data_IF_388132601278
#
_entry.id   IF_388132601278
#
_cell.length_a   1.000
_cell.length_b   1.000
_cell.length_c   1.000
_cell.angle_alpha   90.00
_cell.angle_beta   90.00
_cell.angle_gamma   90.00
#
_symmetry.space_group_name_H-M   'P 1'
#
loop_
_entity.id
_entity.type
_entity.pdbx_description
1 polymer ?
#
# COMPACT_ATOMS: atom_id res chain seq x y z
N UNK A 1 7.15 7.68 7.25
CA UNK A 1 8.65 8.49 7.43
C UNK A 1 9.42 8.01 6.22
N UNK A 2 10.52 9.03 5.75
CA UNK A 2 11.25 9.00 4.61
C UNK A 2 12.31 8.92 5.55
N UNK A 3 13.04 7.56 5.59
CA UNK A 3 14.09 7.60 5.96
C UNK A 3 15.64 7.13 4.77
N UNK A 4 15.48 7.68 3.61
CA UNK A 4 15.99 7.53 2.19
C UNK A 4 17.01 9.04 2.53
N UNK A 5 17.45 9.32 1.57
CA UNK A 5 18.74 10.77 0.84
C UNK A 5 17.86 11.35 -0.02
N UNK A 6 16.64 11.10 -0.51
CA UNK A 6 16.54 11.22 -1.73
C UNK A 6 14.70 11.92 -1.01
N UNK A 7 13.96 13.03 -1.55
CA UNK A 7 12.70 13.08 -1.36
C UNK A 7 11.89 12.28 -2.54
N UNK A 8 10.43 11.68 -1.91
CA UNK A 8 9.44 10.99 -2.65
C UNK A 8 8.98 11.95 -3.75
N UNK A 9 8.56 11.86 -4.71
CA UNK A 9 8.45 12.64 -5.62
C UNK A 9 6.55 12.68 -5.07
N UNK A 10 6.00 13.22 -5.81
CA UNK A 10 4.69 14.01 -6.23
C UNK A 10 4.27 13.09 -7.20
N UNK A 11 2.97 11.94 -5.92
CA UNK A 11 2.34 10.87 -7.44
C UNK A 11 3.01 9.45 -6.99
N UNK A 12 4.37 9.78 -6.05
CA UNK A 12 4.49 8.59 -5.51
C UNK A 12 2.88 7.21 -5.35
N UNK A 13 3.09 6.29 -5.54
CA UNK A 13 2.16 5.39 -5.10
C UNK A 13 1.94 4.35 -4.69
N UNK A 14 0.89 3.76 -4.04
CA UNK A 14 1.46 1.98 -3.19
C UNK A 14 1.08 1.85 -4.47
N UNK A 15 1.06 0.72 -5.19
CA UNK A 15 0.86 -0.59 -5.93
C UNK A 15 1.10 -1.81 -5.98
N UNK A 16 0.16 -2.63 -5.74
CA UNK A 16 0.11 -3.72 -5.69
C UNK A 16 0.82 -4.89 -6.53
N UNK A 17 1.84 -6.27 -6.05
CA UNK A 17 2.31 -6.45 -6.78
C UNK A 17 2.20 -8.14 -6.80
N UNK A 18 1.06 -8.79 -5.60
CA UNK A 18 1.00 -10.28 -5.92
C UNK A 18 -0.34 -10.41 -4.72
N UNK A 19 -1.06 -11.59 -4.58
CA UNK A 19 -1.82 -12.08 -3.17
C UNK A 19 -3.13 -11.05 -3.38
N UNK A 20 -4.08 -10.45 -2.57
CA UNK A 20 -4.79 -10.45 -2.16
C UNK A 20 -4.79 -8.51 -2.62
N UNK A 21 -5.31 -7.99 -3.55
CA UNK A 21 -5.36 -6.53 -4.07
C UNK A 21 -6.89 -5.62 -2.82
N UNK A 22 -7.33 -6.75 -2.49
CA UNK A 22 -8.88 -6.04 -1.39
C UNK A 22 -9.54 -5.42 -2.47
N UNK A 23 -9.18 -5.15 -3.82
CA UNK A 23 -10.16 -3.99 -4.72
C UNK A 23 -9.84 -2.92 -4.40
N UNK A 24 -8.82 -2.61 -3.81
CA UNK A 24 -8.31 -1.48 -3.13
C UNK A 24 -8.21 -0.10 -4.33
N UNK A 25 -8.38 1.31 -4.00
CA UNK A 25 -8.26 2.10 -4.58
C UNK A 25 -6.94 2.64 -4.66
N UNK A 26 -6.91 3.08 -6.19
CA UNK A 26 -5.90 3.65 -6.30
C UNK A 26 -5.13 4.69 -5.29
N UNK A 27 -4.08 4.30 -4.59
CA UNK A 27 -3.51 5.37 -3.81
C UNK A 27 -1.97 6.09 -4.68
N UNK A 28 -2.38 7.78 -4.33
CA UNK A 28 -1.65 8.23 -4.50
C UNK A 28 -1.07 9.46 -3.49
N UNK A 29 0.50 9.54 -2.95
CA UNK A 29 0.89 10.53 -3.04
C UNK A 29 0.82 11.71 -3.21
N UNK A 30 0.27 12.47 -2.72
CA UNK A 30 -0.04 14.01 -3.66
C UNK A 30 0.95 15.04 -3.34
N UNK A 31 1.47 14.68 -2.33
CA UNK A 31 2.83 16.06 -1.79
C UNK A 31 3.95 15.29 -2.22
N UNK A 32 5.05 16.08 -1.65
CA UNK A 32 6.86 15.76 -1.76
C UNK A 32 6.72 15.69 -0.27
N UNK A 33 7.07 14.43 -0.03
CA UNK A 33 7.66 14.13 1.17
C UNK A 33 9.18 14.03 1.23
N UNK A 34 9.76 14.48 1.86
CA UNK A 34 11.45 15.18 2.05
C UNK A 34 11.76 14.35 2.59
N UNK A 35 13.28 13.83 2.94
CA UNK A 35 14.08 13.02 4.03
C UNK A 35 13.98 13.44 5.20
N UNK A 36 13.08 12.44 6.56
CA UNK A 36 12.57 12.90 7.59
C UNK A 36 11.25 13.39 7.96
N UNK A 37 10.40 13.50 6.90
CA UNK A 37 9.02 13.68 6.73
C UNK A 37 8.26 12.16 7.14
N UNK A 38 7.23 12.32 7.17
CA UNK A 38 6.19 11.40 7.51
C UNK A 38 4.97 11.96 6.79
N UNK A 39 4.37 11.02 6.28
CA UNK A 39 2.89 10.33 5.46
C UNK A 39 2.22 9.81 6.19
N UNK A 40 0.97 9.95 5.97
CA UNK A 40 -0.47 9.00 6.54
C UNK A 40 -0.90 8.42 4.98
N UNK A 41 -0.94 6.75 4.75
CA UNK A 41 -1.82 6.46 3.68
C UNK A 41 -2.95 6.28 4.40
N UNK A 42 -4.22 6.36 3.43
CA UNK A 42 -5.64 6.02 4.06
C UNK A 42 -5.41 4.80 2.83
N UNK A 43 -5.69 3.41 3.35
CA UNK A 43 -5.99 2.54 2.02
C UNK A 43 -7.55 2.10 2.70
N UNK A 44 -8.14 2.10 1.29
CA UNK A 44 -9.62 2.33 1.29
C UNK A 44 -9.48 0.93 0.33
N UNK A 45 -10.22 -0.36 0.80
CA UNK A 45 -10.81 -1.61 -0.24
C UNK A 45 -12.15 -2.19 -0.24
N UNK A 46 -11.93 -3.35 -0.06
CA UNK A 46 -12.96 -4.34 0.04
C UNK A 46 -12.48 -5.50 0.85
N UNK A 47 -13.56 -6.40 2.03
CA UNK A 47 -13.12 -7.43 2.30
C UNK A 47 -13.17 -8.71 1.30
N UNK A 48 -12.58 -9.64 1.18
CA UNK A 48 -12.51 -10.46 0.09
C UNK A 48 -13.80 -11.44 0.74
N UNK A 49 -14.48 -11.93 -0.77
CA UNK A 49 -15.71 -12.84 -0.19
C UNK A 49 -15.43 -14.35 0.66
N UNK A 50 -14.11 -15.18 0.76
CA UNK A 50 -13.43 -16.14 1.22
C UNK A 50 -13.32 -16.14 2.26
N UNK A 51 -13.51 -16.88 3.43
CA UNK A 51 -12.96 -16.95 4.74
C UNK A 51 -11.82 -16.83 5.01
N UNK A 52 -10.95 -16.11 6.43
CA UNK A 52 -9.53 -17.02 6.51
C UNK A 52 -8.70 -16.03 6.34
N UNK A 53 -7.20 -16.22 6.64
CA UNK A 53 -6.65 -14.53 6.44
C UNK A 53 -5.90 -14.69 5.09
N UNK A 54 -6.46 -13.56 4.79
CA UNK A 54 -6.03 -12.94 2.97
C UNK A 54 -4.61 -11.60 3.59
N UNK A 55 -3.77 -11.62 2.58
CA UNK A 55 -2.53 -11.48 2.65
C UNK A 55 -2.20 -10.82 1.29
N UNK A 56 -1.88 -9.02 1.01
CA UNK A 56 -1.36 -8.48 -0.20
C UNK A 56 -0.24 -8.08 -0.18
N UNK A 57 0.68 -8.31 -1.10
CA UNK A 57 2.33 -7.33 -1.26
C UNK A 57 1.70 -6.40 -2.02
N UNK A 58 2.45 -5.27 -1.34
CA UNK A 58 2.57 -3.72 -2.06
C UNK A 58 3.90 -3.04 -1.82
N UNK A 59 4.19 -1.98 -2.83
CA UNK A 59 5.08 -1.87 -2.83
C UNK A 59 4.93 -0.12 -3.26
N UNK A 60 5.74 0.83 -2.35
CA UNK A 60 6.09 2.46 -2.57
C UNK A 60 6.27 2.36 -3.66
N UNK A 61 6.01 3.02 -5.26
CA UNK A 61 7.08 3.58 -6.23
C UNK A 61 6.17 4.59 -6.66
N UNK A 62 7.98 5.21 -6.88
CA UNK A 62 7.58 6.87 -7.72
C UNK A 62 6.88 6.90 -8.88
N UNK A 63 6.60 7.88 -9.49
CA UNK A 63 6.05 8.05 -10.86
C UNK A 63 6.59 7.32 -12.04
N UNK A 64 7.73 6.94 -12.14
CA UNK A 64 9.01 6.90 -12.78
C UNK A 64 8.86 5.05 -12.41
N UNK A 65 8.25 4.61 -11.63
CA UNK A 65 7.89 2.71 -11.36
C UNK A 65 9.53 2.47 -10.42
N UNK A 66 10.33 3.25 -10.10
CA UNK A 66 11.40 3.05 -9.12
C UNK A 66 10.80 2.70 -8.02
N UNK A 67 10.93 1.72 -7.48
CA UNK A 67 10.89 1.05 -5.40
C UNK A 67 11.43 2.05 -4.66
N UNK A 68 10.65 2.53 -3.80
CA UNK A 68 10.98 3.13 -2.62
C UNK A 68 10.76 1.94 -1.48
N UNK A 69 12.00 1.92 -0.70
CA UNK A 69 11.88 1.46 0.56
C UNK A 69 11.78 -0.36 0.10
N UNK A 70 11.31 -0.87 1.24
CA UNK A 70 10.76 -2.10 1.16
C UNK A 70 9.46 -3.20 1.13
N UNK A 71 8.57 -4.21 0.25
CA UNK A 71 7.43 -3.96 -0.20
C UNK A 71 6.83 -4.36 1.84
N UNK A 72 5.70 -4.12 1.75
CA UNK A 72 4.73 -3.79 2.76
C UNK A 72 3.47 -5.37 2.38
N UNK A 73 3.29 -5.73 3.09
CA UNK A 73 2.11 -6.40 3.70
C UNK A 73 1.05 -6.24 4.25
N UNK A 74 -0.05 -6.45 3.83
CA UNK A 74 -1.80 -6.25 4.03
C UNK A 74 -2.13 -7.16 4.27
N UNK A 75 -2.59 -7.59 5.47
CA UNK A 75 -2.92 -8.90 5.69
C UNK A 75 -4.40 -8.83 6.36
N UNK A 76 -6.03 -9.20 5.94
CA UNK A 76 -6.72 -9.15 6.67
C UNK A 76 -7.16 -10.69 7.24
N UNK A 77 -7.64 -10.94 8.31
CA UNK A 77 -8.80 -11.83 8.82
C UNK A 77 -9.91 -12.17 7.71
N UNK A 78 -10.89 -12.32 7.36
CA UNK A 78 -12.03 -12.44 6.77
C UNK A 78 -12.85 -13.59 7.99
N UNK A 79 -13.64 -13.19 8.76
CA UNK A 79 -14.29 -14.33 9.81
C UNK A 79 -15.83 -14.61 8.52
N UNK A 80 -15.88 -15.71 8.26
CA UNK A 80 -17.31 -16.03 7.74
C UNK A 80 -18.40 -16.66 9.22
N UNK A 81 -19.58 -15.78 8.80
CA UNK A 81 -20.62 -15.94 9.45
C UNK A 81 -21.42 -17.00 9.56
N UNK A 82 -20.88 -18.28 10.64
CA UNK A 82 -21.59 -19.96 9.87
C UNK A 82 -23.14 -19.24 9.63
N UNK A 83 -23.89 -19.99 8.92
CA UNK A 83 -25.02 -19.78 8.45
C UNK A 83 -25.51 -20.68 9.42
#
# INVERSE_FOLDING_TARGET
>A
LNTGTCAWERNTSLVWVSGEDFNAERLFIRERVNPGDDVVLTFVGATPATGGMRTGMWELRTPGQILIGKPLEISVSVFEQGG
#
